data_IF_849514946539
#
_entry.id   IF_849514946539
#
_cell.length_a   1.000
_cell.length_b   1.000
_cell.length_c   1.000
_cell.angle_alpha   90.00
_cell.angle_beta   90.00
_cell.angle_gamma   90.00
#
_symmetry.space_group_name_H-M   'P 1'
#
loop_
_entity.id
_entity.type
_entity.pdbx_description
1 polymer ?
#
# COMPACT_ATOMS: atom_id res chain seq x y z
N UNK A 1 67.95 -1.06 -19.52
CA UNK A 1 68.02 -1.34 -18.36
C UNK A 1 67.41 -0.63 -17.26
N UNK A 2 66.62 -1.36 -16.07
CA UNK A 2 67.19 -1.66 -14.97
C UNK A 2 66.39 -0.47 -14.62
N UNK A 3 64.94 -0.61 -13.42
CA UNK A 3 64.79 -1.69 -13.00
C UNK A 3 63.58 -1.11 -12.01
N UNK A 4 62.35 -1.75 -12.15
CA UNK A 4 61.28 -1.40 -10.79
C UNK A 4 61.48 -2.33 -9.03
N UNK A 5 61.43 -1.75 -8.36
CA UNK A 5 60.91 -2.43 -7.08
C UNK A 5 59.62 -2.51 -6.61
N UNK A 6 59.04 -3.68 -5.83
CA UNK A 6 58.11 -4.19 -5.62
C UNK A 6 56.96 -3.96 -4.37
N UNK A 7 55.97 -4.30 -4.47
CA UNK A 7 55.22 -3.90 -3.26
C UNK A 7 55.63 -4.78 -2.39
N UNK A 8 55.63 -4.23 -0.80
CA UNK A 8 55.96 -5.00 0.28
C UNK A 8 54.22 -5.70 0.89
N UNK A 9 54.72 -7.19 0.51
CA UNK A 9 53.60 -7.78 1.36
C UNK A 9 53.82 -8.22 2.95
N UNK A 10 53.13 -7.16 3.85
CA UNK A 10 53.22 -7.93 4.91
C UNK A 10 52.22 -8.99 5.50
N UNK A 11 52.55 -9.95 5.84
CA UNK A 11 52.09 -11.37 6.09
C UNK A 11 52.03 -11.52 7.69
N UNK A 12 51.23 -12.08 8.10
CA UNK A 12 50.72 -13.23 9.15
C UNK A 12 51.13 -11.85 10.70
N UNK A 13 49.83 -12.20 11.08
CA UNK A 13 49.46 -12.89 13.08
C UNK A 13 48.12 -13.06 13.12
N UNK A 14 47.57 -14.64 12.33
CA UNK A 14 46.73 -15.09 13.17
C UNK A 14 46.73 -15.68 14.74
N UNK A 15 45.78 -14.92 15.39
CA UNK A 15 45.79 -14.78 16.88
C UNK A 15 44.17 -15.46 16.68
N UNK A 16 43.90 -16.78 16.89
CA UNK A 16 43.00 -17.35 17.04
C UNK A 16 42.93 -17.23 18.45
N UNK A 17 41.76 -16.63 19.12
CA UNK A 17 41.45 -16.17 20.63
C UNK A 17 39.90 -17.32 20.77
N UNK A 18 40.12 -18.68 20.83
CA UNK A 18 39.57 -19.09 21.34
C UNK A 18 38.65 -18.70 22.89
N UNK A 19 37.82 -19.08 23.59
CA UNK A 19 36.91 -18.82 24.74
C UNK A 19 35.76 -17.69 24.34
N UNK A 20 34.71 -17.82 24.51
CA UNK A 20 34.12 -18.56 25.78
C UNK A 20 32.16 -19.07 25.36
N UNK A 21 32.12 -20.17 24.92
CA UNK A 21 30.78 -20.76 24.66
C UNK A 21 30.32 -20.35 25.93
N UNK A 22 29.10 -19.26 26.09
CA UNK A 22 28.00 -19.34 27.17
C UNK A 22 26.75 -19.96 27.29
N UNK A 23 26.81 -21.46 27.50
CA UNK A 23 26.10 -22.68 27.93
C UNK A 23 24.57 -21.62 28.41
N UNK A 24 23.64 -20.99 27.80
CA UNK A 24 22.54 -20.74 28.26
C UNK A 24 21.39 -22.27 28.27
N UNK A 25 21.24 -22.82 29.74
CA UNK A 25 20.11 -23.51 29.92
C UNK A 25 18.75 -22.93 29.87
N UNK A 26 18.25 -23.40 29.11
CA UNK A 26 16.67 -22.85 28.43
C UNK A 26 16.23 -23.67 28.78
N UNK A 27 15.19 -23.72 29.77
CA UNK A 27 14.09 -24.59 30.46
C UNK A 27 13.32 -24.71 28.98
N UNK A 28 12.92 -25.75 28.76
CA UNK A 28 11.87 -26.84 27.91
C UNK A 28 10.68 -26.56 28.76
N UNK A 29 10.15 -25.20 28.73
CA UNK A 29 8.78 -25.13 29.37
C UNK A 29 7.68 -26.15 28.78
N UNK A 30 7.33 -27.24 28.89
CA UNK A 30 6.44 -28.30 27.83
C UNK A 30 5.02 -27.47 28.39
N UNK A 31 4.38 -26.71 27.83
CA UNK A 31 2.99 -26.62 27.98
C UNK A 31 2.34 -27.76 27.98
N UNK A 32 1.70 -27.97 28.93
CA UNK A 32 0.68 -28.96 29.29
C UNK A 32 -0.62 -28.90 28.47
N UNK A 33 -0.57 -29.37 26.89
CA UNK A 33 -2.03 -29.98 26.70
C UNK A 33 -3.09 -30.16 27.69
N UNK A 34 -3.82 -29.60 28.50
CA UNK A 34 -5.25 -30.17 29.21
C UNK A 34 -5.79 -29.99 28.12
N UNK A 35 -6.64 -31.32 27.67
CA UNK A 35 -7.30 -31.41 26.40
C UNK A 35 -8.89 -31.28 27.53
N UNK A 36 -9.46 -30.56 27.66
CA UNK A 36 -10.51 -30.74 28.43
C UNK A 36 -11.75 -30.85 26.98
N UNK A 37 -11.55 -31.78 26.58
CA UNK A 37 -13.16 -32.36 25.71
C UNK A 37 -14.20 -31.94 26.69
N UNK A 38 -15.00 -31.12 25.78
CA UNK A 38 -16.36 -30.38 26.70
C UNK A 38 -16.80 -31.72 26.21
N UNK A 39 -17.77 -32.43 26.83
CA UNK A 39 -18.64 -33.81 26.42
C UNK A 39 -19.21 -33.36 25.09
N UNK A 40 -19.73 -34.23 24.27
CA UNK A 40 -19.97 -33.97 22.83
C UNK A 40 -21.82 -33.65 22.54
N UNK A 41 -22.34 -33.34 24.26
CA UNK A 41 -23.72 -33.20 24.52
C UNK A 41 -24.27 -31.97 25.39
N UNK A 42 -22.65 -31.14 25.37
CA UNK A 42 -23.23 -29.94 25.93
C UNK A 42 -24.12 -28.73 25.43
N UNK A 43 -24.48 -28.64 23.91
CA UNK A 43 -25.00 -27.90 22.97
C UNK A 43 -26.77 -28.49 22.96
N UNK A 44 -26.71 -29.58 23.59
CA UNK A 44 -28.07 -30.10 23.72
C UNK A 44 -28.68 -30.29 24.84
N UNK A 45 -28.25 -29.75 25.81
CA UNK A 45 -29.30 -30.13 27.42
C UNK A 45 -30.19 -28.41 27.44
N UNK A 46 -30.91 -28.82 27.22
CA UNK A 46 -32.57 -28.08 27.92
C UNK A 46 -32.68 -27.91 29.12
N UNK A 47 -31.83 -26.84 29.58
CA UNK A 47 -32.41 -26.18 31.28
C UNK A 47 -33.67 -26.15 31.65
N UNK A 48 -34.12 -26.70 32.58
CA UNK A 48 -35.59 -26.71 33.09
C UNK A 48 -36.00 -25.38 33.57
N UNK A 49 -36.69 -24.53 32.74
CA UNK A 49 -36.96 -22.82 33.55
C UNK A 49 -36.85 -22.02 32.65
N UNK A 50 -35.99 -22.00 31.13
CA UNK A 50 -35.90 -21.02 30.40
C UNK A 50 -36.64 -21.00 28.98
N UNK A 51 -37.82 -20.13 29.20
CA UNK A 51 -38.88 -19.91 27.80
C UNK A 51 -37.86 -19.98 26.78
N UNK A 52 -38.45 -20.20 25.73
CA UNK A 52 -37.82 -20.18 24.43
C UNK A 52 -38.06 -18.93 23.90
N UNK A 53 -36.57 -18.45 23.75
CA UNK A 53 -35.65 -17.10 23.07
C UNK A 53 -34.51 -17.30 23.29
N UNK A 54 -33.58 -17.75 22.03
CA UNK A 54 -32.21 -17.41 22.39
C UNK A 54 -31.79 -15.67 21.17
N UNK A 55 -32.25 -15.02 22.23
CA UNK A 55 -31.59 -13.48 21.38
C UNK A 55 -29.92 -13.95 21.68
N UNK A 56 -29.76 -14.07 20.48
CA UNK A 56 -28.17 -14.27 20.55
C UNK A 56 -27.47 -13.05 21.04
N UNK A 57 -26.92 -12.82 21.50
CA UNK A 57 -25.98 -11.32 22.21
C UNK A 57 -25.14 -11.07 20.73
N UNK A 58 -24.91 -10.06 20.81
CA UNK A 58 -23.93 -9.40 19.76
C UNK A 58 -22.66 -10.14 19.85
N UNK A 59 -22.14 -10.63 18.61
CA UNK A 59 -20.48 -11.32 18.57
C UNK A 59 -19.64 -10.00 19.68
N UNK A 60 -19.07 -10.30 20.41
CA UNK A 60 -18.48 -9.62 21.04
C UNK A 60 -17.51 -8.57 20.95
N UNK A 61 -16.58 -7.45 21.40
CA UNK A 61 -15.72 -6.19 20.85
C UNK A 61 -14.51 -6.90 20.33
N UNK A 62 -14.14 -8.27 20.65
CA UNK A 62 -12.57 -8.62 20.17
C UNK A 62 -13.11 -8.99 18.65
N UNK A 63 -13.49 -8.93 18.19
CA UNK A 63 -13.36 -8.91 16.29
C UNK A 63 -13.29 -7.27 15.77
N UNK A 64 -13.92 -6.15 16.58
CA UNK A 64 -13.70 -4.95 16.35
C UNK A 64 -12.73 -4.67 16.66
N UNK A 65 -11.55 -5.28 17.92
CA UNK A 65 -10.69 -4.79 18.67
C UNK A 65 -9.57 -5.49 17.28
N UNK A 66 -9.99 -6.84 17.21
CA UNK A 66 -9.10 -7.38 16.03
C UNK A 66 -8.49 -6.90 14.89
N UNK A 67 -10.08 -6.20 14.26
CA UNK A 67 -9.75 -5.53 13.31
C UNK A 67 -9.48 -4.73 13.49
N UNK A 68 -9.13 -3.56 14.75
CA UNK A 68 -8.64 -2.56 14.58
C UNK A 68 -6.89 -2.84 14.89
N UNK A 69 -6.40 -4.10 14.78
CA UNK A 69 -4.90 -4.45 15.03
C UNK A 69 -4.22 -4.93 13.36
N UNK A 70 -4.84 -4.62 13.02
CA UNK A 70 -4.74 -5.38 11.36
C UNK A 70 -4.60 -3.88 10.19
N UNK A 71 -4.58 -3.28 10.65
CA UNK A 71 -5.01 -2.46 9.56
C UNK A 71 -3.95 -1.18 9.22
N UNK A 72 -2.86 -1.20 8.53
CA UNK A 72 -2.12 -0.36 7.98
C UNK A 72 -2.67 0.19 6.42
N UNK A 73 -4.01 1.06 6.81
CA UNK A 73 -4.84 1.20 5.40
C UNK A 73 -4.32 2.08 4.46
N UNK A 74 -3.68 3.14 4.86
CA UNK A 74 -3.45 4.24 3.84
C UNK A 74 -1.65 3.75 3.86
N UNK A 75 -1.16 3.20 4.58
CA UNK A 75 0.51 2.78 4.70
C UNK A 75 0.54 1.91 3.52
N UNK A 76 0.31 1.19 3.83
CA UNK A 76 0.59 -0.12 2.46
C UNK A 76 0.05 0.04 1.24
N UNK A 77 -0.82 1.11 1.03
CA UNK A 77 -0.93 1.67 -0.29
C UNK A 77 -0.06 2.41 -0.78
N UNK A 78 0.16 3.71 0.56
CA UNK A 78 1.63 4.47 -0.24
C UNK A 78 2.44 3.26 -0.69
N UNK A 79 2.85 2.75 -0.08
CA UNK A 79 4.06 2.02 -0.35
C UNK A 79 3.66 1.29 -1.63
N UNK A 80 2.56 0.76 -1.62
CA UNK A 80 2.75 -0.03 -3.14
C UNK A 80 2.64 1.39 -4.26
N UNK A 81 2.00 2.63 -3.96
CA UNK A 81 1.69 4.04 -4.86
C UNK A 81 3.38 3.84 -5.23
N UNK A 82 4.78 3.91 -4.11
CA UNK A 82 5.63 4.48 -4.23
C UNK A 82 6.69 3.43 -5.03
N UNK A 83 6.06 2.06 -5.12
CA UNK A 83 6.45 1.01 -6.13
C UNK A 83 6.32 1.24 -7.03
N UNK A 84 5.49 1.76 -7.55
CA UNK A 84 4.76 2.07 -9.11
C UNK A 84 5.59 3.16 -9.35
N UNK A 85 5.60 4.18 -8.36
CA UNK A 85 6.71 5.36 -8.59
C UNK A 85 7.73 5.35 -9.37
N UNK A 86 8.65 4.51 -8.70
CA UNK A 86 9.84 4.29 -8.90
C UNK A 86 10.17 3.33 -10.16
N UNK A 87 8.79 2.51 -10.61
CA UNK A 87 8.68 1.47 -12.18
C UNK A 87 8.34 2.72 -13.26
N UNK A 88 8.02 4.21 -12.87
CA UNK A 88 7.19 5.05 -13.90
C UNK A 88 8.18 6.23 -13.83
N UNK A 89 8.75 6.22 -13.20
CA UNK A 89 9.53 7.75 -12.66
C UNK A 89 10.22 8.00 -13.88
N UNK A 90 10.13 9.33 -14.73
CA UNK A 90 10.52 9.94 -15.78
C UNK A 90 10.34 9.44 -17.28
N UNK A 91 9.67 8.45 -17.16
CA UNK A 91 8.90 7.87 -18.29
C UNK A 91 7.98 9.34 -18.80
N UNK A 92 8.67 9.65 -20.21
CA UNK A 92 8.06 11.02 -20.62
C UNK A 92 6.75 11.00 -20.87
N UNK A 93 5.65 12.17 -21.38
CA UNK A 93 4.65 12.28 -21.22
C UNK A 93 4.27 12.06 -22.70
N UNK A 94 3.49 11.51 -23.13
CA UNK A 94 2.58 11.08 -24.22
C UNK A 94 1.27 10.95 -24.26
N UNK A 95 0.69 11.89 -25.32
CA UNK A 95 -0.78 11.66 -25.09
C UNK A 95 -1.28 10.74 -26.04
N UNK A 96 -2.39 9.86 -25.30
CA UNK A 96 -2.49 8.31 -25.97
C UNK A 96 -1.38 7.32 -25.60
N UNK A 97 0.03 7.70 -25.23
CA UNK A 97 0.81 6.85 -24.46
C UNK A 97 0.46 5.74 -23.39
N UNK A 98 0.78 4.57 -23.48
CA UNK A 98 0.36 3.43 -22.47
C UNK A 98 1.42 2.68 -22.21
N UNK A 99 2.98 2.96 -22.14
CA UNK A 99 4.15 2.31 -21.90
C UNK A 99 5.32 3.53 -21.68
N UNK A 100 6.32 2.61 -21.21
CA UNK A 100 7.51 3.28 -20.42
C UNK A 100 8.20 4.01 -21.58
N UNK A 101 7.90 4.03 -22.48
CA UNK A 101 8.58 5.29 -23.48
C UNK A 101 7.43 5.92 -23.63
N UNK A 102 6.32 5.98 -22.99
CA UNK A 102 5.65 7.57 -23.28
C UNK A 102 4.05 7.19 -22.69
N UNK A 103 3.83 7.84 -21.48
CA UNK A 103 2.38 7.50 -21.31
C UNK A 103 1.77 8.96 -21.12
N UNK A 104 0.52 8.57 -21.11
CA UNK A 104 -0.59 10.02 -20.65
C UNK A 104 -1.13 9.85 -19.12
N UNK A 105 -1.74 10.80 -18.43
CA UNK A 105 -1.89 11.47 -16.88
C UNK A 105 -3.27 10.06 -16.53
N UNK A 106 -4.29 9.82 -17.91
CA UNK A 106 -5.13 9.00 -17.24
C UNK A 106 -4.83 7.24 -17.66
N UNK A 107 -3.78 7.18 -18.86
CA UNK A 107 -2.99 5.82 -19.13
C UNK A 107 -2.38 5.45 -17.50
N UNK A 108 -1.29 6.50 -17.13
CA UNK A 108 -0.61 6.40 -15.79
C UNK A 108 -1.84 5.87 -14.90
N UNK A 109 -2.63 6.27 -14.40
CA UNK A 109 -3.23 6.12 -13.82
C UNK A 109 -4.09 4.41 -13.51
N UNK A 110 -4.93 4.59 -15.18
CA UNK A 110 -5.37 2.89 -15.33
C UNK A 110 -4.36 2.10 -15.37
N UNK A 111 -3.18 1.70 -15.98
CA UNK A 111 -2.13 1.03 -15.90
C UNK A 111 -1.87 1.04 -14.14
N UNK A 112 -1.07 1.79 -12.94
CA UNK A 112 -1.30 1.80 -11.75
C UNK A 112 -2.44 0.75 -10.59
N UNK A 113 -3.37 1.30 -11.28
CA UNK A 113 -4.60 0.86 -10.73
C UNK A 113 -4.95 -0.93 -10.96
N UNK A 114 -4.93 -0.91 -12.07
CA UNK A 114 -5.00 -2.30 -12.76
C UNK A 114 -3.56 -2.93 -12.04
N UNK A 115 -2.62 -2.89 -12.01
CA UNK A 115 -1.48 -3.38 -12.02
C UNK A 115 -1.30 -3.62 -10.04
N UNK A 116 -1.86 -2.48 -9.38
CA UNK A 116 -1.52 -3.07 -7.81
C UNK A 116 -3.01 -3.03 -7.49
N UNK A 117 -3.93 -3.16 -7.83
CA UNK A 117 -5.40 -2.80 -7.29
C UNK A 117 -6.74 -3.77 -8.33
N UNK A 118 -6.00 -4.49 -9.00
CA UNK A 118 -7.17 -5.45 -10.02
C UNK A 118 -7.66 -4.72 -10.54
N UNK A 119 -7.99 -3.13 -10.44
CA UNK A 119 -8.90 -2.24 -10.38
C UNK A 119 -8.85 -1.89 -12.17
N UNK A 120 -10.24 -2.08 -12.89
CA UNK A 120 -9.91 -1.81 -14.48
C UNK A 120 -10.27 -0.12 -14.34
N UNK A 121 -9.80 0.81 -14.63
CA UNK A 121 -10.39 2.34 -14.45
C UNK A 121 -10.12 2.38 -16.72
N UNK A 122 -11.29 3.62 -16.40
CA UNK A 122 -11.68 4.17 -17.80
C UNK A 122 -10.25 4.70 -18.46
N UNK A 123 -10.01 4.50 -19.68
CA UNK A 123 -8.77 4.65 -20.73
C UNK A 123 -9.00 6.20 -20.46
N UNK A 124 -9.88 7.10 -20.19
CA UNK A 124 -10.07 8.45 -20.27
C UNK A 124 -9.84 9.46 -19.22
N UNK A 125 -9.22 10.28 -19.45
CA UNK A 125 -9.67 11.57 -17.92
C UNK A 125 -10.83 11.46 -18.02
N UNK A 126 -11.76 11.76 -18.81
CA UNK A 126 -12.99 12.23 -18.83
C UNK A 126 -14.58 10.90 -18.08
N UNK A 127 -14.18 9.65 -18.58
CA UNK A 127 -14.44 8.35 -18.07
C UNK A 127 -13.92 8.79 -16.41
N UNK A 128 -12.85 8.57 -16.30
CA UNK A 128 -12.12 7.91 -14.72
C UNK A 128 -13.21 9.39 -13.88
N UNK A 129 -13.08 10.56 -14.13
CA UNK A 129 -13.71 11.85 -13.24
C UNK A 129 -15.02 11.09 -12.59
N UNK A 130 -16.15 10.04 -13.32
CA UNK A 130 -17.19 9.67 -13.05
C UNK A 130 -17.06 8.38 -12.41
N UNK A 131 -15.53 7.68 -12.08
CA UNK A 131 -15.60 6.45 -11.17
C UNK A 131 -15.75 6.35 -9.86
N UNK A 132 -16.04 5.80 -8.62
CA UNK A 132 -16.27 5.80 -7.57
C UNK A 132 -16.75 7.52 -6.83
N UNK A 133 -16.97 7.21 -5.79
CA UNK A 133 -17.39 8.44 -4.81
C UNK A 133 -16.78 9.95 -4.83
N UNK A 134 -17.36 10.82 -5.21
CA UNK A 134 -16.71 12.04 -4.87
C UNK A 134 -16.16 12.33 -3.25
N UNK A 135 -15.25 13.01 -2.62
CA UNK A 135 -13.93 13.08 -2.06
C UNK A 135 -13.75 14.46 -1.43
N UNK A 136 -14.26 15.12 -0.26
CA UNK A 136 -13.38 15.97 -0.37
C UNK A 136 -12.36 16.45 0.16
N UNK A 137 -11.42 17.51 -0.08
CA UNK A 137 -10.00 17.54 -0.23
C UNK A 137 -9.32 17.38 0.90
N UNK A 138 -9.94 17.42 2.20
CA UNK A 138 -9.28 17.64 3.70
C UNK A 138 -9.49 15.80 3.95
N UNK A 139 -10.77 15.11 3.08
CA UNK A 139 -10.59 13.63 3.42
C UNK A 139 -9.70 12.66 2.69
N UNK A 140 -8.80 13.15 1.59
CA UNK A 140 -7.94 12.87 0.67
C UNK A 140 -7.17 11.83 1.68
N UNK A 141 -7.50 10.53 0.81
CA UNK A 141 -6.21 9.31 1.59
C UNK A 141 -5.67 8.34 0.12
N UNK A 142 -4.64 7.93 0.33
CA UNK A 142 -4.07 7.20 -0.54
C UNK A 142 -4.65 6.43 -1.52
N UNK A 143 -4.57 6.69 -2.65
CA UNK A 143 -5.11 5.54 -3.90
C UNK A 143 -6.64 6.13 -3.93
N UNK A 144 -6.95 7.91 -3.65
CA UNK A 144 -7.80 8.62 -4.45
C UNK A 144 -7.58 9.33 -5.73
N UNK A 145 -8.27 9.54 -6.33
CA UNK A 145 -8.08 10.38 -7.43
C UNK A 145 -7.75 12.06 -7.81
N UNK A 146 -7.31 12.45 -8.03
CA UNK A 146 -7.47 13.87 -7.91
C UNK A 146 -7.29 14.46 -9.14
N UNK A 147 -8.11 14.78 -9.75
CA UNK A 147 -8.77 15.60 -10.82
C UNK A 147 -8.32 17.27 -10.95
N UNK A 148 -7.72 18.14 -12.28
CA UNK A 148 -7.37 19.49 -12.51
C UNK A 148 -7.92 19.81 -13.95
N UNK A 149 -7.99 20.74 -14.09
CA UNK A 149 -8.25 21.68 -15.26
C UNK A 149 -7.49 22.88 -15.31
N UNK A 150 -5.66 22.34 -15.69
CA UNK A 150 -5.14 23.33 -16.42
C UNK A 150 -5.70 23.88 -17.72
N UNK A 151 -4.84 25.33 -17.53
CA UNK A 151 -5.42 25.59 -19.24
C UNK A 151 -5.01 24.96 -20.15
N UNK A 152 -5.73 25.36 -21.13
CA UNK A 152 -6.18 24.18 -22.33
C UNK A 152 -6.75 23.08 -22.62
N UNK A 153 -6.96 22.41 -23.72
CA UNK A 153 -8.25 21.15 -23.68
C UNK A 153 -8.30 20.10 -22.93
N UNK A 154 -7.27 20.29 -22.22
CA UNK A 154 -7.41 18.70 -21.69
C UNK A 154 -7.54 19.00 -19.88
N UNK A 155 -8.16 17.99 -19.47
CA UNK A 155 -8.07 17.45 -17.96
C UNK A 155 -7.44 17.00 -17.52
N UNK A 156 -6.23 16.86 -16.19
CA UNK A 156 -4.97 16.31 -16.12
C UNK A 156 -6.06 15.44 -14.74
N UNK A 157 -5.14 14.34 -14.47
CA UNK A 157 -5.38 13.09 -13.31
C UNK A 157 -4.27 13.01 -12.27
N UNK A 158 -4.06 12.25 -11.44
CA UNK A 158 -3.36 11.42 -10.47
C UNK A 158 -3.62 11.26 -9.54
N UNK A 159 -2.45 10.47 -8.39
CA UNK A 159 -3.16 9.42 -7.79
C UNK A 159 -2.66 9.94 -6.39
N UNK A 160 -3.50 10.48 -5.32
CA UNK A 160 -3.11 11.13 -3.93
C UNK A 160 -2.20 9.80 -3.31
N UNK A 161 -0.90 10.42 -2.81
CA UNK A 161 -0.52 9.17 -2.28
C UNK A 161 -0.09 9.71 -0.68
N UNK A 162 -0.87 10.36 -0.23
CA UNK A 162 -0.83 10.83 1.13
C UNK A 162 0.22 12.01 1.09
N UNK A 163 0.25 12.74 2.73
CA UNK A 163 0.70 13.58 2.42
C UNK A 163 0.84 14.85 1.98
N UNK A 164 -0.07 15.32 1.45
CA UNK A 164 -0.47 16.38 0.26
C UNK A 164 0.31 16.23 -0.91
N UNK A 165 0.71 14.94 -1.23
CA UNK A 165 1.61 14.84 -2.59
C UNK A 165 0.62 13.91 -3.89
N UNK A 166 0.52 14.00 -4.82
CA UNK A 166 0.25 13.08 -5.79
C UNK A 166 1.05 12.64 -6.82
N UNK A 167 0.86 11.64 -7.33
CA UNK A 167 1.56 10.96 -8.50
C UNK A 167 1.29 10.98 -9.64
N UNK A 168 1.53 11.88 -11.21
CA UNK A 168 0.92 11.80 -11.81
C UNK A 168 2.03 12.16 -13.44
N UNK A 169 1.87 12.04 -14.67
CA UNK A 169 2.42 12.41 -15.83
C UNK A 169 2.28 13.79 -16.47
N UNK A 170 3.61 14.32 -15.54
CA UNK A 170 3.80 15.66 -15.59
C UNK A 170 3.98 15.87 -17.02
N UNK A 171 3.31 17.06 -18.30
CA UNK A 171 3.58 17.22 -19.77
C UNK A 171 5.26 17.70 -20.16
N UNK A 172 5.80 18.30 -19.40
CA UNK A 172 7.48 18.54 -19.42
C UNK A 172 8.16 17.61 -18.62
N UNK A 173 7.80 17.03 -17.10
CA UNK A 173 8.56 16.57 -16.59
C UNK A 173 8.59 14.81 -16.82
N UNK A 174 7.76 14.24 -17.56
CA UNK A 174 7.30 13.05 -17.18
C UNK A 174 6.44 12.64 -16.16
N UNK A 175 6.81 10.84 -15.72
CA UNK A 175 5.70 10.93 -14.54
C UNK A 175 6.69 11.41 -13.19
N UNK A 176 6.40 11.70 -12.47
CA UNK A 176 6.34 12.16 -11.38
C UNK A 176 5.77 12.36 -10.02
N UNK A 177 6.03 12.59 -8.92
CA UNK A 177 5.06 13.16 -7.69
C UNK A 177 5.34 15.28 -7.57
N UNK A 178 4.14 15.21 -7.00
CA UNK A 178 4.11 16.60 -6.75
C UNK A 178 3.19 16.99 -5.90
N UNK A 179 3.60 18.34 -5.35
CA UNK A 179 2.52 18.51 -4.20
C UNK A 179 1.21 19.49 -4.61
N UNK A 180 0.26 19.08 -3.56
CA UNK A 180 -0.79 19.82 -3.87
C UNK A 180 -0.84 20.91 -3.66
N UNK A 181 0.17 21.49 -2.59
CA UNK A 181 0.10 22.61 -2.11
C UNK A 181 1.51 23.90 -3.26
N UNK A 182 1.43 22.89 -4.19
CA UNK A 182 2.08 23.96 -5.46
C UNK A 182 1.02 24.99 -5.62
N UNK A 183 1.37 26.03 -5.84
CA UNK A 183 0.13 27.42 -6.53
C UNK A 183 -0.61 27.00 -7.67
N UNK A 184 0.42 26.46 -8.81
CA UNK A 184 -0.15 25.63 -9.67
C UNK A 184 -1.13 24.71 -9.41
N UNK A 185 -1.02 23.68 -8.90
CA UNK A 185 -1.58 22.77 -8.50
C UNK A 185 -2.89 23.00 -7.57
N UNK A 186 -2.76 24.00 -6.73
CA UNK A 186 -3.99 24.42 -5.96
C UNK A 186 -4.90 25.24 -6.87
N UNK A 187 -4.40 26.38 -7.89
CA UNK A 187 -5.18 27.40 -8.37
C UNK A 187 -6.06 26.04 -9.42
N UNK A 188 -5.81 25.05 -10.27
CA UNK A 188 -6.44 23.99 -11.27
C UNK A 188 -7.04 22.69 -10.36
N UNK A 189 -6.96 23.09 -9.74
CA UNK A 189 -7.71 21.86 -8.51
C UNK A 189 -9.13 21.60 -8.86
N UNK A 190 -10.01 20.45 -9.73
CA UNK A 190 -11.19 20.71 -9.46
C UNK A 190 -11.82 19.77 -8.40
N UNK A 191 -11.60 18.34 -8.03
CA UNK A 191 -12.71 17.26 -7.38
C UNK A 191 -11.51 16.64 -7.61
N UNK A 192 -12.14 15.31 -6.44
CA UNK A 192 -11.74 14.25 -6.11
C UNK A 192 -12.47 13.06 -6.07
N UNK A 193 -12.12 11.85 -6.43
CA UNK A 193 -12.66 10.57 -6.40
C UNK A 193 -12.34 9.20 -5.31
N UNK A 194 -12.62 9.03 -4.81
CA UNK A 194 -12.36 7.40 -4.72
C UNK A 194 -13.07 5.87 -4.80
N UNK A 195 -12.27 5.97 -5.97
CA UNK A 195 -12.05 4.88 -7.06
C UNK A 195 -12.94 3.29 -5.69
N UNK A 196 -12.04 3.43 -4.87
CA UNK A 196 -12.27 1.60 -4.08
C UNK A 196 -12.40 2.62 -2.69
N UNK A 197 -12.61 2.00 -1.83
CA UNK A 197 -12.29 2.05 -0.07
C UNK A 197 -10.61 1.79 0.43
N UNK A 198 -9.69 2.32 0.46
CA UNK A 198 -8.76 1.85 1.40
C UNK A 198 -8.74 0.61 1.94
N UNK A 199 -9.44 0.29 2.86
CA UNK A 199 -9.92 -0.92 3.38
C UNK A 199 -10.16 -2.89 2.27
N UNK A 200 -10.20 -1.98 0.88
CA UNK A 200 -10.16 -3.26 -0.41
C UNK A 200 -9.43 -2.95 -1.07
N UNK A 201 -8.37 -1.50 -1.24
CA UNK A 201 -7.22 -1.58 -1.56
C UNK A 201 -6.01 -1.61 -1.00
N UNK A 202 -6.06 -2.00 0.09
CA UNK A 202 -5.15 -2.64 1.08
C UNK A 202 -4.99 -4.12 1.08
N UNK A 203 -6.50 -4.62 0.92
CA UNK A 203 -6.65 -6.43 0.96
C UNK A 203 -5.70 -6.58 -0.75
N UNK A 204 -5.97 -6.09 -1.84
CA UNK A 204 -5.70 -6.35 -2.79
C UNK A 204 -4.28 -5.82 -3.07
N UNK A 205 -3.35 -5.05 -2.59
CA UNK A 205 -2.24 -4.89 -2.72
C UNK A 205 -1.28 -5.32 -1.87
N UNK A 206 -1.48 -5.57 -0.83
CA UNK A 206 -1.22 -6.71 0.71
C UNK A 206 -0.81 -8.16 -0.05
N UNK A 207 -1.79 -8.66 -0.96
CA UNK A 207 -1.12 -9.70 -1.87
C UNK A 207 0.20 -9.95 -2.99
N UNK A 208 0.32 -8.79 -3.47
CA UNK A 208 1.40 -8.38 -4.32
C UNK A 208 2.49 -8.84 -3.86
N UNK A 209 3.22 -8.18 -2.17
CA UNK A 209 4.22 -8.24 -1.65
C UNK A 209 4.62 -10.13 -1.29
N UNK A 210 3.84 -11.12 -1.25
CA UNK A 210 4.43 -12.29 -0.71
C UNK A 210 4.49 -13.23 -1.79
#
# INVERSE_FOLDING_TARGET
MVASPRPAVTAVRVVSVCFLVTLFAGCAGSARQNNIQAPENYFSMTLPGMGANPQMSPVDPIDAHLRSLQVPPPTVVREALMAQHQRWAGTPYRIGGTSERGIDCSALVRNVYRDTFNLELPRSTRGQVHEGRPIDRQELQAGDLVFFRPPGRYNHVGIYVGDGYFLHASTSKGVIISSLNNSYWQRYYWQSRRALEPTHLAQLGGSVFQ
#
